data_IF_698519355520
#
_entry.id   IF_698519355520
#
_cell.length_a   1.000
_cell.length_b   1.000
_cell.length_c   1.000
_cell.angle_alpha   90.00
_cell.angle_beta   90.00
_cell.angle_gamma   90.00
#
_symmetry.space_group_name_H-M   'P 1'
#
loop_
_entity.id
_entity.type
_entity.pdbx_description
1 polymer ?
#
# COMPACT_ATOMS: atom_id res chain seq x y z
N UNK A 1 -10.61 -27.89 3.65
CA UNK A 1 -9.77 -26.32 3.03
C UNK A 1 -9.65 -25.44 3.84
N UNK A 2 -8.22 -25.17 4.35
CA UNK A 2 -7.83 -24.78 5.24
C UNK A 2 -7.96 -23.51 4.74
N UNK A 3 -9.02 -22.16 5.03
CA UNK A 3 -8.39 -21.13 5.61
C UNK A 3 -8.29 -20.52 6.55
N UNK A 4 -7.51 -20.78 7.25
CA UNK A 4 -6.10 -20.66 8.35
C UNK A 4 -5.25 -20.08 7.77
N UNK A 5 -4.47 -18.68 7.77
CA UNK A 5 -3.57 -17.78 8.11
C UNK A 5 -3.31 -16.79 7.26
N UNK A 6 -4.10 -15.86 7.95
CA UNK A 6 -3.79 -14.34 7.89
C UNK A 6 -4.17 -13.34 8.92
N UNK A 7 -4.92 -13.62 9.98
CA UNK A 7 -5.36 -12.72 10.88
C UNK A 7 -3.55 -12.31 11.46
N UNK A 8 -2.90 -12.00 10.70
CA UNK A 8 -1.76 -11.27 10.78
C UNK A 8 -2.30 -10.17 11.09
N UNK A 9 -2.58 -8.85 12.43
CA UNK A 9 -2.83 -8.30 12.75
C UNK A 9 -2.58 -7.02 12.12
N UNK A 10 -3.54 -7.35 10.70
CA UNK A 10 -3.41 -6.06 9.81
C UNK A 10 -3.37 -4.64 10.34
N UNK A 11 -2.31 -4.26 9.77
CA UNK A 11 -2.34 -2.66 10.50
C UNK A 11 -2.96 -1.67 9.78
N UNK A 12 -4.05 -1.23 10.01
CA UNK A 12 -4.54 -0.18 9.36
C UNK A 12 -4.41 1.42 9.60
N UNK A 13 -3.43 1.78 8.40
CA UNK A 13 -2.85 2.46 7.45
C UNK A 13 -4.17 3.22 7.17
N UNK A 14 -4.39 4.73 6.41
CA UNK A 14 -4.81 5.83 5.90
C UNK A 14 -3.86 6.31 4.35
N UNK A 15 -4.92 6.30 3.53
CA UNK A 15 -3.82 6.99 1.88
C UNK A 15 -3.31 8.57 2.98
N UNK A 16 -2.44 9.14 2.44
CA UNK A 16 -1.80 10.21 3.32
C UNK A 16 -2.29 11.56 2.11
N UNK A 17 -2.15 11.31 0.50
CA UNK A 17 -2.88 12.12 -0.13
C UNK A 17 -3.70 11.61 -1.21
N UNK A 18 -4.23 12.32 -1.76
CA UNK A 18 -5.60 11.56 -3.17
C UNK A 18 -5.02 11.01 -3.90
N UNK A 19 -5.45 9.91 -4.66
CA UNK A 19 -4.31 9.44 -5.80
C UNK A 19 -3.40 8.63 -5.70
N UNK A 20 -3.54 8.00 -4.11
CA UNK A 20 -1.90 6.87 -4.06
C UNK A 20 -1.82 5.73 -5.13
N UNK A 21 -1.03 5.85 -5.80
CA UNK A 21 -0.94 4.39 -6.44
C UNK A 21 -0.94 2.99 -5.91
N UNK A 22 -1.19 2.28 -6.27
CA UNK A 22 -1.44 0.97 -5.59
C UNK A 22 -0.86 -0.33 -6.69
N UNK A 23 0.29 -0.53 -6.64
CA UNK A 23 1.34 -1.19 -7.80
C UNK A 23 1.51 -2.96 -7.55
N UNK A 24 1.32 -3.43 -8.52
CA UNK A 24 1.27 -5.00 -8.30
C UNK A 24 2.52 -5.28 -7.46
N UNK A 25 3.82 -4.75 -8.19
CA UNK A 25 4.85 -5.07 -6.80
C UNK A 25 5.44 -4.14 -6.40
N UNK A 26 6.20 -4.17 -5.45
CA UNK A 26 7.17 -3.43 -4.68
C UNK A 26 7.83 -2.38 -6.02
N UNK A 27 7.36 -1.44 -6.96
CA UNK A 27 8.12 -0.97 -7.95
C UNK A 27 7.43 0.11 -8.42
N UNK A 28 7.90 0.96 -8.35
CA UNK A 28 6.77 2.29 -9.32
C UNK A 28 6.35 2.04 -10.79
N UNK A 29 7.70 1.31 -11.36
CA UNK A 29 7.48 0.85 -12.70
C UNK A 29 6.28 -0.03 -13.21
N UNK A 30 6.00 -0.92 -12.10
CA UNK A 30 5.04 -1.84 -12.08
C UNK A 30 3.58 -1.51 -12.55
N UNK A 31 2.93 -2.32 -12.70
CA UNK A 31 1.40 -2.23 -12.99
C UNK A 31 0.63 -1.72 -11.82
N UNK A 32 -0.08 -1.05 -12.42
CA UNK A 32 -1.13 -0.37 -11.49
C UNK A 32 -2.28 -0.36 -11.26
N UNK A 33 -2.66 -1.50 -9.92
CA UNK A 33 -4.00 -2.14 -9.34
C UNK A 33 -4.80 -1.37 -9.32
N UNK A 34 -4.83 -0.40 -8.69
CA UNK A 34 -5.58 1.08 -8.40
C UNK A 34 -5.17 2.07 -7.73
N UNK A 35 -5.96 3.09 -7.54
CA UNK A 35 -6.06 4.35 -6.72
C UNK A 35 -6.54 4.10 -5.24
N UNK A 36 -5.52 4.59 -4.47
CA UNK A 36 -6.16 5.24 -2.92
C UNK A 36 -6.47 6.30 -2.82
N UNK A 37 -7.21 6.98 -1.55
CA UNK A 37 -7.93 8.07 -1.32
C UNK A 37 -8.00 8.65 0.02
N UNK A 38 -7.51 9.15 0.92
CA UNK A 38 -7.60 9.76 2.11
C UNK A 38 -9.19 8.99 2.80
N UNK A 39 -9.50 8.64 3.79
CA UNK A 39 -10.75 7.85 4.54
C UNK A 39 -10.92 6.56 3.84
N UNK A 40 -10.34 5.69 3.06
CA UNK A 40 -10.46 4.65 2.36
C UNK A 40 -9.68 3.58 3.23
N UNK A 41 -9.32 3.95 4.08
CA UNK A 41 -8.03 3.33 4.64
C UNK A 41 -7.26 1.63 3.78
N UNK A 42 -6.32 1.41 4.62
CA UNK A 42 -5.28 0.06 3.80
C UNK A 42 -4.95 -0.59 5.18
N UNK A 43 -5.40 -1.48 4.56
CA UNK A 43 -5.21 -2.56 6.03
C UNK A 43 -3.66 -3.41 5.02
N UNK A 44 -2.45 -3.06 5.80
CA UNK A 44 -1.57 -3.60 5.65
C UNK A 44 -1.21 -5.08 5.88
N UNK A 45 -0.96 -5.84 5.48
CA UNK A 45 -0.33 -7.51 5.79
C UNK A 45 1.19 -7.58 5.72
N UNK A 46 2.22 -6.49 5.20
CA UNK A 46 3.44 -7.37 4.56
C UNK A 46 3.85 -5.96 4.53
N UNK A 47 5.33 -6.19 4.68
CA UNK A 47 6.04 -5.06 4.57
C UNK A 47 7.05 -5.61 3.48
N UNK A 48 7.83 -4.92 2.88
CA UNK A 48 9.24 -5.14 1.79
C UNK A 48 10.25 -3.91 1.17
N UNK A 49 11.21 -4.39 1.32
CA UNK A 49 11.66 -3.69 0.44
C UNK A 49 12.30 -3.77 -0.92
N UNK A 50 11.42 -2.53 -1.39
CA UNK A 50 11.29 -2.67 -3.27
C UNK A 50 12.57 -1.44 -3.51
N UNK A 51 11.96 -1.24 -5.05
CA UNK A 51 12.72 -0.53 -5.85
C UNK A 51 12.36 1.24 -5.19
N UNK A 52 13.14 2.22 -5.03
CA UNK A 52 13.47 3.27 -4.76
C UNK A 52 12.17 4.12 -5.12
N UNK A 53 11.24 4.49 -4.58
CA UNK A 53 10.21 5.32 -5.40
C UNK A 53 10.18 6.73 -4.51
N UNK A 54 9.80 7.88 -5.32
CA UNK A 54 9.72 8.98 -5.13
C UNK A 54 8.66 9.37 -4.95
N UNK A 55 8.15 10.17 -3.20
CA UNK A 55 6.38 10.42 -3.35
C UNK A 55 6.48 11.86 -3.45
N UNK A 56 5.34 12.04 -3.36
CA UNK A 56 4.55 13.59 -4.34
C UNK A 56 5.15 14.44 -3.03
N UNK A 57 5.54 14.19 -1.87
CA UNK A 57 6.47 15.73 -1.04
C UNK A 57 7.71 15.44 -1.45
N UNK A 58 8.18 14.39 -2.05
CA UNK A 58 9.75 14.88 -2.50
C UNK A 58 10.35 13.82 -1.65
N UNK A 59 9.92 12.83 -1.15
CA UNK A 59 10.20 11.87 0.19
C UNK A 59 10.43 10.33 -0.91
N UNK A 60 11.66 10.31 -0.92
CA UNK A 60 12.03 9.00 -1.63
C UNK A 60 12.10 7.66 -0.44
N UNK A 61 11.36 6.46 -0.54
CA UNK A 61 11.56 5.35 0.34
C UNK A 61 11.82 4.48 -1.14
N UNK A 62 12.56 3.29 -0.08
CA UNK A 62 12.60 2.16 -0.71
C UNK A 62 12.01 0.91 0.07
N UNK A 63 10.94 1.69 0.94
CA UNK A 63 10.28 0.78 2.03
C UNK A 63 8.69 0.51 1.40
N UNK A 64 8.04 -0.65 1.02
CA UNK A 64 6.77 -1.00 0.38
C UNK A 64 5.72 -1.68 1.29
N UNK A 65 5.08 -1.41 1.41
CA UNK A 65 3.48 -1.31 1.88
C UNK A 65 2.24 -2.46 1.44
N UNK A 66 2.46 -3.67 1.55
CA UNK A 66 1.64 -4.82 0.89
C UNK A 66 -0.17 -4.75 1.52
N UNK A 67 -1.30 -4.65 1.30
CA UNK A 67 -2.28 -4.68 1.89
C UNK A 67 -3.15 -4.14 1.03
N UNK A 68 -4.64 -4.50 0.84
CA UNK A 68 -5.77 -4.31 0.81
C UNK A 68 -6.43 -2.54 0.92
N UNK A 69 -6.76 -1.71 -0.05
CA UNK A 69 -7.88 -0.77 -0.01
C UNK A 69 -9.27 -1.63 0.76
N UNK A 70 -9.30 -0.91 2.13
CA UNK A 70 -10.86 -1.22 2.54
C UNK A 70 -11.88 -0.77 1.47
N UNK A 71 -12.26 0.52 1.26
CA UNK A 71 -12.93 1.06 0.55
C UNK A 71 -13.67 0.34 -1.06
N UNK A 72 -12.57 0.34 -1.32
CA UNK A 72 -12.06 -0.02 -2.92
C UNK A 72 -12.03 -1.86 -3.59
N UNK A 73 -11.30 -2.94 -2.32
CA UNK A 73 -10.83 -3.82 -2.16
C UNK A 73 -9.78 -4.03 -3.04
N UNK A 74 -8.92 -3.12 -3.37
CA UNK A 74 -8.19 -3.95 -4.25
C UNK A 74 -6.77 -3.41 -3.48
N UNK A 75 -6.11 -4.96 -3.72
CA UNK A 75 -4.97 -5.01 -3.51
C UNK A 75 -3.77 -4.62 -3.90
N UNK A 76 -2.33 -4.68 -3.35
CA UNK A 76 -0.97 -4.52 -4.03
C UNK A 76 0.00 -3.68 -3.34
N UNK A 77 0.99 -2.96 -3.67
CA UNK A 77 2.09 -2.45 -3.03
C UNK A 77 1.31 -0.64 -2.30
N UNK A 78 1.93 -0.17 -1.85
CA UNK A 78 1.85 1.10 -1.85
C UNK A 78 3.71 1.68 -0.78
N UNK A 79 3.90 2.58 -1.44
CA UNK A 79 5.31 3.06 -0.66
C UNK A 79 4.46 3.33 0.69
N UNK A 80 5.65 3.59 1.55
CA UNK A 80 5.30 3.79 2.85
C UNK A 80 5.22 5.47 3.16
N UNK A 81 5.89 6.28 2.06
CA UNK A 81 5.96 7.69 2.21
C UNK A 81 4.35 8.05 1.79
N UNK A 82 3.49 7.48 1.78
CA UNK A 82 1.94 7.70 1.03
C UNK A 82 0.98 7.08 1.93
N UNK A 83 1.12 6.48 3.09
CA UNK A 83 0.42 5.73 3.85
C UNK A 83 0.45 6.88 5.52
N UNK A 84 -0.67 6.86 5.97
CA UNK A 84 -0.42 7.37 7.61
C UNK A 84 -1.07 6.34 8.63
N UNK A 85 -0.57 5.93 9.76
CA UNK A 85 -1.43 5.07 11.20
C UNK A 85 -2.58 6.32 11.24
#
# INVERSE_FOLDING_TARGET
MAAEDAAQRAVRYDFRVPGVRIFARPDGGSTRNGLGYPGQGFEVDNFAAGAPYTCDNGVTTSDWEHGRNVATGVVGWVPSCNTVA
#
